data_IF_187533833711
#
_entry.id   IF_187533833711
#
_cell.length_a   1.000
_cell.length_b   1.000
_cell.length_c   1.000
_cell.angle_alpha   90.00
_cell.angle_beta   90.00
_cell.angle_gamma   90.00
#
_symmetry.space_group_name_H-M   'P 1'
#
loop_
_entity.id
_entity.type
_entity.pdbx_description
1 polymer ?
#
# COMPACT_ATOMS: atom_id res chain seq x y z
N UNK A 1 -2.38 3.71 -14.47
CA UNK A 1 -0.90 4.23 -13.51
C UNK A 1 -0.28 4.65 -14.36
N UNK A 2 0.66 5.10 -14.12
CA UNK A 2 1.64 6.18 -15.09
C UNK A 2 3.09 5.50 -14.78
N UNK A 3 4.42 5.71 -15.29
CA UNK A 3 5.72 5.62 -15.46
C UNK A 3 6.30 5.79 -13.88
N UNK A 4 5.93 6.65 -13.46
CA UNK A 4 6.07 7.12 -12.02
C UNK A 4 5.48 6.74 -10.54
N UNK A 5 4.54 5.56 -11.19
CA UNK A 5 3.90 4.84 -9.80
C UNK A 5 4.80 3.63 -9.11
N UNK A 6 4.61 3.98 -7.71
CA UNK A 6 5.37 2.58 -6.92
C UNK A 6 4.29 2.11 -6.54
N UNK A 7 3.68 1.44 -6.63
CA UNK A 7 3.32 0.02 -6.05
C UNK A 7 3.35 -0.55 -5.26
N UNK A 8 2.34 -0.99 -3.78
CA UNK A 8 3.08 -1.79 -2.86
C UNK A 8 2.61 -3.56 -3.49
N UNK A 9 3.09 -4.29 -3.31
CA UNK A 9 2.20 -5.68 -3.47
C UNK A 9 2.19 -6.08 -1.78
N UNK A 10 1.09 -6.09 -2.13
CA UNK A 10 0.51 -7.07 -0.71
C UNK A 10 -0.58 -8.07 -0.36
N UNK A 11 -1.27 -7.99 -1.85
CA UNK A 11 -2.52 -9.00 -1.90
C UNK A 11 -1.53 -10.30 -1.98
N UNK A 12 -2.11 -11.74 -1.39
CA UNK A 12 -1.69 -12.97 -1.07
C UNK A 12 -2.06 -13.51 -3.16
N UNK A 13 -0.98 -14.58 -3.17
CA UNK A 13 -1.13 -14.73 -4.75
C UNK A 13 -2.76 -15.53 -5.10
N UNK A 14 -3.01 -15.98 -4.08
CA UNK A 14 -4.29 -16.70 -4.19
C UNK A 14 -5.76 -15.38 -4.51
N UNK A 15 -5.46 -14.15 -4.61
CA UNK A 15 -6.00 -13.22 -5.16
C UNK A 15 -6.14 -12.54 -6.28
N UNK A 16 -7.01 -12.45 -6.81
CA UNK A 16 -6.82 -11.63 -7.74
C UNK A 16 -6.34 -10.35 -8.51
N UNK A 17 -6.74 -9.42 -7.22
CA UNK A 17 -5.66 -8.46 -6.55
C UNK A 17 -4.28 -8.76 -6.70
N UNK A 18 -3.45 -9.66 -6.49
CA UNK A 18 -2.22 -9.72 -6.53
C UNK A 18 -1.77 -9.83 -8.05
N UNK A 19 -2.49 -10.26 -9.22
CA UNK A 19 -2.12 -9.79 -10.58
C UNK A 19 -2.14 -8.71 -11.20
N UNK A 20 -3.14 -7.84 -10.00
CA UNK A 20 -3.34 -6.42 -10.83
C UNK A 20 -2.78 -5.46 -10.44
N UNK A 21 -1.73 -6.17 -9.13
CA UNK A 21 -0.63 -5.22 -8.71
C UNK A 21 0.74 -5.45 -9.77
N UNK A 22 0.68 -6.16 -9.47
CA UNK A 22 1.83 -6.76 -10.54
C UNK A 22 1.60 -6.77 -12.33
N UNK A 23 1.41 -7.07 -12.84
CA UNK A 23 0.83 -6.53 -14.54
C UNK A 23 0.22 -5.41 -14.36
N UNK A 24 -0.54 -5.10 -13.78
CA UNK A 24 -0.92 -3.60 -13.64
C UNK A 24 0.56 -2.11 -13.66
N UNK A 25 0.78 -2.90 -12.64
CA UNK A 25 2.52 -1.95 -12.26
C UNK A 25 3.65 -2.02 -13.65
N UNK A 26 3.83 -3.32 -14.23
CA UNK A 26 4.51 -3.39 -15.13
C UNK A 26 3.96 -2.92 -16.57
N UNK A 27 3.60 -3.01 -16.97
CA UNK A 27 1.75 -2.69 -17.89
C UNK A 27 2.65 -0.59 -18.17
N UNK A 28 2.17 -0.47 -17.40
CA UNK A 28 2.65 1.10 -16.89
C UNK A 28 3.57 1.43 -16.85
N UNK A 29 4.87 0.74 -16.82
CA UNK A 29 6.47 1.06 -16.25
C UNK A 29 6.59 1.26 -15.42
N UNK A 30 5.91 1.15 -13.80
CA UNK A 30 6.22 1.74 -12.77
C UNK A 30 7.11 0.84 -11.91
N UNK A 31 7.35 0.86 -10.61
CA UNK A 31 7.74 0.21 -9.99
C UNK A 31 7.09 -1.14 -8.80
N UNK A 32 7.36 -1.95 -8.42
CA UNK A 32 6.89 -3.10 -7.25
C UNK A 32 7.70 -3.02 -6.29
N UNK A 33 6.64 -2.31 -4.77
CA UNK A 33 7.50 -3.10 -3.57
C UNK A 33 6.89 -4.12 -2.98
N UNK A 34 7.59 -4.97 -2.75
CA UNK A 34 7.23 -6.50 -2.18
C UNK A 34 7.20 -6.50 -0.41
N UNK A 35 6.19 -6.74 -0.29
CA UNK A 35 6.14 -6.70 1.43
C UNK A 35 7.37 -8.29 1.76
N UNK A 36 7.48 -8.00 2.74
CA UNK A 36 8.15 -9.47 4.02
C UNK A 36 7.05 -10.08 3.93
N UNK A 37 7.19 -11.52 4.29
CA UNK A 37 6.46 -12.81 4.83
C UNK A 37 5.82 -11.71 5.73
N UNK A 38 4.24 -12.19 5.82
CA UNK A 38 3.09 -11.36 7.27
C UNK A 38 3.58 -9.82 7.23
N UNK A 39 4.21 -9.40 6.49
CA UNK A 39 4.63 -7.88 6.66
C UNK A 39 2.69 -6.62 6.45
N UNK A 40 2.08 -7.66 6.14
CA UNK A 40 0.68 -7.24 5.93
C UNK A 40 0.16 -7.05 7.07
N UNK A 41 0.40 -7.43 8.31
CA UNK A 41 -0.72 -7.58 9.53
C UNK A 41 0.29 -5.89 10.52
N UNK A 42 1.06 -5.71 9.69
CA UNK A 42 1.75 -4.72 10.87
C UNK A 42 1.41 -3.02 9.74
N UNK A 43 0.60 -2.24 10.43
CA UNK A 43 0.56 -1.30 9.97
C UNK A 43 1.34 -0.53 10.40
N UNK A 44 2.19 -0.09 11.02
CA UNK A 44 3.87 0.51 11.36
C UNK A 44 4.53 0.42 10.07
N UNK A 45 4.75 -0.73 10.06
CA UNK A 45 5.79 -1.20 9.07
C UNK A 45 4.91 -1.02 7.34
N UNK A 46 3.55 -0.91 7.15
CA UNK A 46 3.27 -0.49 5.91
C UNK A 46 3.41 0.88 5.69
N UNK A 47 2.88 1.76 7.04
CA UNK A 47 3.08 3.32 6.86
C UNK A 47 4.68 3.72 6.78
N UNK A 48 5.57 3.11 7.75
CA UNK A 48 7.34 2.98 7.17
C UNK A 48 7.40 2.81 5.93
N UNK A 49 7.19 1.98 5.07
CA UNK A 49 7.25 1.72 3.74
C UNK A 49 6.80 2.59 2.99
N UNK A 50 5.43 2.88 2.96
CA UNK A 50 4.82 4.02 2.25
C UNK A 50 5.56 5.20 2.41
N UNK A 51 6.66 6.46 3.14
CA UNK A 51 7.15 7.11 3.38
C UNK A 51 8.31 6.93 2.51
N UNK A 52 9.58 5.92 3.44
CA UNK A 52 10.34 5.44 2.70
C UNK A 52 10.65 5.06 1.87
N UNK A 53 9.76 4.47 0.83
CA UNK A 53 9.64 3.73 -0.36
C UNK A 53 9.27 4.64 -1.16
N UNK A 54 8.48 5.73 -0.83
CA UNK A 54 7.43 6.73 -1.50
C UNK A 54 6.34 6.04 -2.18
N UNK A 55 5.51 5.21 -1.60
CA UNK A 55 4.49 4.30 -2.42
C UNK A 55 3.67 5.25 -2.60
N UNK A 56 3.15 5.38 -4.05
CA UNK A 56 2.30 5.76 -4.44
C UNK A 56 0.56 5.41 -4.51
N UNK A 57 0.77 4.13 -4.51
CA UNK A 57 -0.43 3.27 -4.88
C UNK A 57 -0.81 2.04 -4.23
N UNK A 58 -1.42 1.94 -3.10
CA UNK A 58 -1.80 0.30 -2.60
C UNK A 58 -3.18 0.17 -2.57
N UNK A 59 -3.43 -1.36 -2.47
CA UNK A 59 -4.77 -2.34 -2.08
C UNK A 59 -5.19 -2.26 -1.05
N UNK A 60 -6.05 -1.78 -0.97
CA UNK A 60 -7.03 -2.33 0.73
C UNK A 60 -7.83 -3.32 0.67
N UNK A 61 -8.24 -4.56 1.67
CA UNK A 61 -9.60 -4.70 1.94
C UNK A 61 -10.04 -3.99 2.61
N UNK A 62 -11.51 -3.40 2.25
CA UNK A 62 -12.71 -3.35 3.46
C UNK A 62 -12.11 -2.93 5.04
N UNK A 63 -12.11 -4.37 5.17
CA UNK A 63 -12.03 -4.44 6.48
C UNK A 63 -10.43 -4.13 7.08
N UNK A 64 -9.34 -3.40 6.15
CA UNK A 64 -8.20 -3.15 6.70
C UNK A 64 -8.42 -1.93 6.68
N UNK A 65 -9.34 -1.13 6.24
CA UNK A 65 -8.89 0.27 6.09
C UNK A 65 -9.93 0.97 7.47
N UNK A 66 -10.88 0.07 8.33
CA UNK A 66 -11.08 0.36 9.46
C UNK A 66 -9.71 0.16 10.14
N UNK A 67 -9.15 -0.88 10.20
CA UNK A 67 -7.74 -0.77 11.14
C UNK A 67 -6.89 0.15 10.77
N UNK A 68 -6.69 0.72 9.98
CA UNK A 68 -5.72 2.00 9.26
C UNK A 68 -6.72 3.15 9.52
N UNK A 69 -8.14 3.48 9.79
CA UNK A 69 -8.76 4.45 10.24
C UNK A 69 -8.22 4.43 11.85
N UNK A 70 -8.91 3.40 12.11
CA UNK A 70 -8.44 3.50 13.99
C UNK A 70 -7.02 3.36 14.32
N UNK A 71 -5.95 3.18 13.48
CA UNK A 71 -4.75 3.27 13.91
C UNK A 71 -4.55 5.16 13.35
N UNK A 72 -4.80 5.35 12.13
CA UNK A 72 -4.41 7.10 12.46
C UNK A 72 -4.86 7.75 13.75
N UNK A 73 -6.13 7.17 13.65
CA UNK A 73 -6.63 8.04 14.86
C UNK A 73 -6.15 7.97 16.46
N UNK A 74 -5.41 6.78 16.48
CA UNK A 74 -4.73 6.51 17.78
C UNK A 74 -3.23 7.12 18.24
N UNK A 75 -3.45 7.68 16.95
CA UNK A 75 -1.51 8.22 16.48
C UNK A 75 -1.45 9.10 16.44
N UNK A 76 0.21 9.85 16.95
CA UNK A 76 0.44 11.15 16.98
C UNK A 76 0.67 11.88 15.66
N UNK A 77 0.09 13.10 15.20
CA UNK A 77 0.58 13.56 14.10
C UNK A 77 1.39 12.87 13.34
N UNK A 78 2.58 12.90 13.45
CA UNK A 78 3.61 12.03 12.47
C UNK A 78 3.37 11.03 11.66
N UNK A 79 2.49 10.16 12.36
CA UNK A 79 1.64 8.93 11.93
C UNK A 79 0.52 9.09 10.63
N UNK A 80 -0.27 10.31 10.76
CA UNK A 80 -1.17 11.24 9.73
C UNK A 80 -0.02 11.83 8.45
N UNK A 81 0.96 11.73 8.99
CA UNK A 81 2.48 12.96 7.99
C UNK A 81 2.75 11.69 6.96
N UNK A 82 3.04 10.17 7.37
CA UNK A 82 3.54 8.98 6.47
C UNK A 82 2.62 8.82 5.32
N UNK A 83 1.47 8.89 5.14
CA UNK A 83 0.69 8.46 3.81
C UNK A 83 0.41 9.66 2.83
N UNK A 84 1.19 11.12 2.74
CA UNK A 84 1.05 11.82 2.09
C UNK A 84 2.06 11.40 0.35
N UNK A 85 1.98 10.30 0.36
CA UNK A 85 3.30 9.79 -0.86
C UNK A 85 2.17 9.44 -1.78
N UNK A 86 0.51 8.51 -0.72
CA UNK A 86 -0.11 8.19 -1.51
C UNK A 86 -1.37 8.53 -2.42
N UNK A 87 -1.40 8.45 -3.41
CA UNK A 87 -1.86 9.23 -4.90
C UNK A 87 -3.40 8.15 -4.84
N UNK A 88 -3.36 7.07 -5.17
CA UNK A 88 -4.66 5.99 -4.74
C UNK A 88 -4.41 5.10 -4.14
N UNK A 89 -5.43 5.04 -3.21
CA UNK A 89 -5.99 4.32 -3.04
C UNK A 89 -7.16 3.40 -3.42
N UNK A 90 -6.65 2.11 -3.82
CA UNK A 90 -7.73 1.29 -4.31
C UNK A 90 -8.77 0.94 -2.66
N UNK A 91 -9.69 0.34 -2.96
CA UNK A 91 -10.51 -0.65 -1.73
C UNK A 91 -11.15 -1.83 -2.71
N UNK A 92 -10.88 -3.25 -2.83
CA UNK A 92 -11.26 -4.34 -3.56
C UNK A 92 -11.28 -5.68 -2.22
#
# INVERSE_FOLDING_TARGET
MGSRSIVLQMAPCSFDIHIQEIIGTMYFGGTIIMLVPNGNLDLNYICYLIENQQITIAMFVPSSIDFLIDYLNGSSIKHQASLHTLRILCIG
#
